data_IF_667140397653
#
_entry.id   IF_667140397653
#
_cell.length_a   1.000
_cell.length_b   1.000
_cell.length_c   1.000
_cell.angle_alpha   90.00
_cell.angle_beta   90.00
_cell.angle_gamma   90.00
#
_symmetry.space_group_name_H-M   'P 1'
#
loop_
_entity.id
_entity.type
_entity.pdbx_description
1 polymer ?
#
# COMPACT_ATOMS: atom_id res chain seq x y z
N UNK A 1 -12.89 -35.42 18.93
CA UNK A 1 -13.04 -34.86 20.31
C UNK A 1 -12.69 -33.37 19.49
N UNK A 2 -14.25 -32.57 19.96
CA UNK A 2 -13.66 -30.60 20.05
C UNK A 2 -12.42 -30.51 20.85
N UNK A 3 -11.46 -29.99 20.55
CA UNK A 3 -10.17 -29.69 21.78
C UNK A 3 -10.94 -28.26 22.69
N UNK A 4 -10.88 -28.16 24.05
CA UNK A 4 -11.45 -27.02 25.14
C UNK A 4 -11.14 -25.83 24.30
N UNK A 5 -11.48 -24.96 24.17
CA UNK A 5 -10.98 -23.82 24.00
C UNK A 5 -9.41 -23.15 24.56
N UNK A 6 -9.30 -23.65 26.16
CA UNK A 6 -8.01 -23.39 26.86
C UNK A 6 -6.73 -23.86 25.72
N UNK A 7 -6.95 -25.58 25.32
CA UNK A 7 -6.42 -26.28 24.57
C UNK A 7 -5.85 -25.47 23.99
N UNK A 8 -6.51 -25.12 22.50
CA UNK A 8 -7.01 -24.22 21.21
C UNK A 8 -6.03 -23.03 21.47
N UNK A 9 -6.59 -21.89 22.32
CA UNK A 9 -5.66 -21.08 22.81
C UNK A 9 -3.62 -21.47 23.34
N UNK A 10 -3.74 -22.82 23.61
CA UNK A 10 -2.38 -23.45 23.63
C UNK A 10 -1.61 -23.47 23.00
N UNK A 11 -2.17 -24.13 22.28
CA UNK A 11 -2.11 -24.55 20.60
C UNK A 11 -1.49 -23.31 20.09
N UNK A 12 -2.36 -22.75 19.98
CA UNK A 12 -2.11 -21.14 18.70
C UNK A 12 -0.93 -20.65 19.33
N UNK A 13 -0.59 -20.85 19.99
CA UNK A 13 0.82 -19.71 21.15
C UNK A 13 1.99 -20.78 20.82
N UNK A 14 1.75 -21.77 20.93
CA UNK A 14 3.20 -22.73 20.63
C UNK A 14 3.22 -22.44 18.95
N UNK A 15 2.28 -22.89 18.25
CA UNK A 15 2.50 -22.89 16.65
C UNK A 15 2.95 -21.20 16.65
N UNK A 16 2.57 -20.47 17.09
CA UNK A 16 2.75 -19.18 16.74
C UNK A 16 4.48 -18.88 17.47
N UNK A 17 5.06 -19.38 18.20
CA UNK A 17 6.72 -19.27 18.78
C UNK A 17 7.23 -20.29 18.19
N UNK A 18 6.64 -21.41 18.04
CA UNK A 18 7.78 -22.80 16.76
C UNK A 18 7.50 -21.86 15.37
N UNK A 19 6.71 -21.32 14.56
CA UNK A 19 6.29 -20.81 13.31
C UNK A 19 7.62 -19.44 13.44
N UNK A 20 7.46 -18.84 14.45
CA UNK A 20 8.17 -17.81 14.28
C UNK A 20 10.13 -18.06 14.63
N UNK A 21 9.82 -19.04 14.69
CA UNK A 21 11.77 -19.27 15.71
C UNK A 21 12.93 -20.11 14.50
N UNK A 22 11.52 -21.53 13.70
CA UNK A 22 12.05 -22.70 13.06
C UNK A 22 11.28 -22.50 11.48
N UNK A 23 12.65 -22.38 10.81
CA UNK A 23 12.15 -22.52 9.49
C UNK A 23 11.63 -23.36 8.92
N UNK A 24 12.34 -24.84 9.50
CA UNK A 24 11.94 -26.40 9.78
C UNK A 24 10.26 -26.68 9.93
N UNK A 25 9.92 -26.00 11.07
CA UNK A 25 8.59 -25.96 11.42
C UNK A 25 7.68 -25.36 9.95
N UNK A 26 8.05 -24.01 9.79
CA UNK A 26 7.54 -23.50 8.22
C UNK A 26 7.30 -24.11 7.16
N UNK A 27 8.15 -24.69 6.92
CA UNK A 27 8.69 -25.69 5.75
C UNK A 27 7.35 -26.94 6.22
N UNK A 28 7.52 -27.72 7.40
CA UNK A 28 6.13 -28.86 7.64
C UNK A 28 4.77 -28.44 6.81
N UNK A 29 4.68 -27.41 7.34
CA UNK A 29 2.98 -26.70 6.84
C UNK A 29 3.03 -26.92 5.07
N UNK A 30 3.57 -26.94 4.38
CA UNK A 30 3.71 -27.22 2.91
C UNK A 30 4.13 -28.50 3.18
N UNK A 31 4.15 -29.39 3.65
CA UNK A 31 3.90 -30.67 3.54
C UNK A 31 2.17 -31.54 3.31
N UNK A 32 1.87 -31.16 4.63
CA UNK A 32 0.50 -31.74 4.79
C UNK A 32 -0.57 -30.55 4.13
N UNK A 33 -1.61 -31.09 2.91
CA UNK A 33 -2.63 -30.41 2.96
C UNK A 33 -3.75 -29.71 3.75
N UNK A 34 -3.67 -30.57 4.88
CA UNK A 34 -4.97 -30.20 5.76
C UNK A 34 -4.31 -29.24 6.71
N UNK A 35 -3.07 -29.32 7.13
CA UNK A 35 -2.12 -27.97 8.01
C UNK A 35 -2.49 -26.67 8.17
N UNK A 36 -2.68 -26.05 6.75
CA UNK A 36 -3.93 -24.81 6.95
C UNK A 36 -5.12 -24.79 7.44
N UNK A 37 -6.21 -25.49 6.37
CA UNK A 37 -7.54 -26.13 7.32
C UNK A 37 -7.51 -26.16 8.96
N UNK A 38 -6.74 -27.26 9.17
CA UNK A 38 -6.86 -27.44 10.81
C UNK A 38 -6.40 -25.86 11.25
N UNK A 39 -5.40 -25.40 10.72
CA UNK A 39 -5.15 -24.20 12.03
C UNK A 39 -6.03 -23.23 11.80
N UNK A 40 -7.14 -22.56 10.81
CA UNK A 40 -7.89 -22.12 10.38
C UNK A 40 -9.41 -22.04 11.20
N UNK A 41 -9.32 -23.35 11.29
CA UNK A 41 -10.71 -24.27 11.41
C UNK A 41 -11.11 -23.84 12.76
N UNK A 42 -10.32 -23.05 14.38
CA UNK A 42 -10.61 -22.43 15.03
C UNK A 42 -11.73 -21.07 14.81
N UNK A 43 -11.03 -20.03 13.69
CA UNK A 43 -11.33 -18.84 13.42
C UNK A 43 -12.70 -18.76 12.80
N UNK A 44 -13.31 -19.76 11.98
CA UNK A 44 -14.17 -20.58 10.67
C UNK A 44 -15.58 -20.26 11.74
N UNK A 45 -15.55 -20.43 12.70
CA UNK A 45 -17.14 -21.01 13.24
C UNK A 45 -17.60 -19.44 13.42
N UNK A 46 -17.02 -18.24 12.97
CA UNK A 46 -17.94 -16.92 13.03
C UNK A 46 -17.42 -16.72 14.38
N UNK A 47 -16.58 -16.50 15.04
CA UNK A 47 -16.12 -15.99 16.30
C UNK A 47 -14.50 -15.49 16.02
N UNK A 48 -14.50 -14.71 14.85
CA UNK A 48 -13.16 -13.68 14.99
C UNK A 48 -12.90 -12.93 15.62
N UNK A 49 -13.95 -12.41 16.30
CA UNK A 49 -13.82 -11.12 17.70
C UNK A 49 -14.38 -11.73 18.78
N UNK A 50 -14.73 -13.17 19.24
CA UNK A 50 -14.85 -13.82 20.02
C UNK A 50 -14.04 -14.03 21.24
N UNK A 51 -12.80 -13.99 20.54
CA UNK A 51 -11.61 -14.72 21.35
C UNK A 51 -10.06 -13.40 20.80
N UNK A 52 -10.06 -12.18 20.74
CA UNK A 52 -9.03 -11.87 20.21
C UNK A 52 -7.26 -12.45 20.52
N UNK A 53 -6.78 -13.06 21.52
CA UNK A 53 -5.97 -13.52 21.64
C UNK A 53 -5.99 -14.96 20.57
N UNK A 54 -6.63 -16.09 21.04
CA UNK A 54 -6.77 -16.98 20.13
C UNK A 54 -6.63 -16.31 18.30
N UNK A 55 -7.25 -15.03 17.67
CA UNK A 55 -7.35 -14.58 16.37
C UNK A 55 -5.32 -14.07 16.06
N UNK A 56 -5.32 -13.35 17.32
CA UNK A 56 -4.31 -12.71 16.98
C UNK A 56 -2.73 -14.05 16.87
N UNK A 57 -2.66 -15.28 17.91
CA UNK A 57 -1.91 -15.91 17.62
C UNK A 57 -1.96 -16.89 16.19
N UNK A 58 -3.04 -16.81 15.74
CA UNK A 58 -3.58 -17.72 14.72
C UNK A 58 -3.14 -17.05 13.50
N UNK A 59 -3.45 -15.45 13.29
CA UNK A 59 -3.05 -14.98 12.32
C UNK A 59 -1.59 -14.42 12.11
N UNK A 60 -0.92 -14.36 13.57
CA UNK A 60 0.27 -14.55 13.56
C UNK A 60 1.10 -15.78 13.41
N UNK A 61 0.31 -16.73 13.65
CA UNK A 61 1.00 -18.08 12.78
C UNK A 61 0.99 -18.27 10.97
N UNK A 62 -0.18 -17.18 10.44
CA UNK A 62 -0.46 -17.96 9.30
C UNK A 62 0.68 -16.25 8.84
N UNK A 63 0.81 -15.24 9.11
CA UNK A 63 2.11 -14.51 8.88
C UNK A 63 3.27 -15.37 8.89
N UNK A 64 3.86 -15.48 10.22
CA UNK A 64 4.93 -16.24 9.68
C UNK A 64 5.05 -17.42 8.90
N UNK A 65 4.21 -18.47 8.88
CA UNK A 65 4.11 -18.79 7.62
C UNK A 65 4.34 -18.75 6.07
N UNK A 66 3.70 -17.56 5.90
CA UNK A 66 4.10 -16.70 4.59
C UNK A 66 5.19 -16.07 4.34
N UNK A 67 6.31 -16.31 5.18
CA UNK A 67 7.62 -15.37 5.35
C UNK A 67 7.90 -16.81 4.55
N UNK A 68 7.67 -18.53 4.36
CA UNK A 68 8.39 -19.20 3.54
C UNK A 68 7.86 -19.26 2.27
N UNK A 69 8.60 -19.49 1.09
CA UNK A 69 8.02 -19.04 -0.14
C UNK A 69 7.41 -20.20 -0.68
N UNK A 70 7.67 -21.14 -0.04
CA UNK A 70 6.78 -22.47 -1.30
C UNK A 70 5.25 -22.57 -0.22
N UNK A 71 5.14 -21.79 0.99
CA UNK A 71 3.85 -21.48 1.50
C UNK A 71 2.67 -20.65 0.95
N UNK A 72 3.62 -19.63 0.01
CA UNK A 72 3.04 -18.40 -0.12
C UNK A 72 2.01 -18.85 -1.07
N UNK A 73 2.00 -19.95 -2.01
CA UNK A 73 0.90 -19.99 -2.83
C UNK A 73 -0.34 -21.26 -2.28
N UNK A 74 0.50 -21.94 -1.30
CA UNK A 74 -0.99 -22.70 -0.58
C UNK A 74 -1.73 -22.02 0.35
N UNK A 75 -1.04 -20.89 1.25
CA UNK A 75 -1.68 -20.64 1.75
C UNK A 75 -2.62 -19.43 1.37
N UNK A 76 -2.65 -18.98 0.30
CA UNK A 76 -3.23 -17.82 -0.75
C UNK A 76 -4.32 -18.63 -1.50
N UNK A 77 -4.61 -20.60 -2.06
CA UNK A 77 -4.61 -20.71 -2.58
C UNK A 77 -6.12 -21.80 -1.46
N UNK A 78 -5.52 -21.38 -0.03
CA UNK A 78 -6.39 -22.15 0.77
C UNK A 78 -8.37 -20.61 0.92
N UNK A 79 -9.10 -21.41 0.53
CA UNK A 79 -10.51 -21.09 0.56
C UNK A 79 -10.71 -19.83 1.89
N UNK A 80 -10.48 -19.95 3.05
CA UNK A 80 -10.51 -19.60 3.97
C UNK A 80 -9.52 -18.55 4.57
N UNK A 81 -8.11 -18.56 4.18
CA UNK A 81 -7.04 -17.87 4.35
C UNK A 81 -7.20 -16.33 3.99
N UNK A 82 -7.22 -16.18 3.17
CA UNK A 82 -7.44 -14.44 2.58
C UNK A 82 -8.54 -13.61 3.06
N UNK A 83 -9.74 -14.74 3.30
CA UNK A 83 -10.90 -14.11 3.88
C UNK A 83 -11.45 -13.68 5.46
N UNK A 84 -9.86 -14.56 6.22
CA UNK A 84 -9.74 -14.29 7.20
C UNK A 84 -8.58 -13.09 7.73
N UNK A 85 -7.92 -13.05 6.85
CA UNK A 85 -7.21 -12.31 6.65
C UNK A 85 -7.60 -10.49 6.65
N UNK A 86 -8.83 -10.49 5.65
CA UNK A 86 -9.43 -9.39 5.55
C UNK A 86 -10.79 -9.04 6.62
N UNK A 87 -11.21 -10.04 7.40
CA UNK A 87 -11.72 -9.84 8.66
C UNK A 87 -10.96 -9.16 9.80
N UNK A 88 -10.13 -10.14 9.87
CA UNK A 88 -9.24 -9.67 10.84
C UNK A 88 -8.76 -7.86 10.42
N UNK A 89 -8.40 -7.83 9.70
CA UNK A 89 -7.99 -5.87 9.10
C UNK A 89 -8.87 -5.26 9.47
N UNK A 90 -10.40 -5.80 10.26
CA UNK A 90 -11.95 -4.42 9.93
C UNK A 90 -11.83 -4.86 11.53
N UNK A 91 -11.85 -5.83 12.13
CA UNK A 91 -12.57 -5.96 13.72
C UNK A 91 -10.99 -6.41 14.52
N UNK A 92 -9.92 -7.08 13.86
CA UNK A 92 -8.75 -7.34 14.79
C UNK A 92 -8.48 -6.27 15.77
N UNK A 93 -7.74 -6.58 17.17
CA UNK A 93 -6.55 -5.43 17.73
C UNK A 93 -6.01 -4.97 16.83
N UNK A 94 -5.38 -4.02 17.32
CA UNK A 94 -4.43 -3.21 16.49
C UNK A 94 -2.91 -4.13 15.82
N UNK A 95 -2.35 -4.82 16.90
CA UNK A 95 -1.41 -6.28 16.62
C UNK A 95 -2.10 -6.96 15.70
N UNK A 96 -3.44 -7.28 15.77
CA UNK A 96 -3.84 -8.02 14.83
C UNK A 96 -4.08 -7.92 13.23
N UNK A 97 -4.52 -6.27 13.40
CA UNK A 97 -4.77 -5.62 11.66
C UNK A 97 -3.28 -5.29 11.23
N UNK A 98 -2.01 -4.92 12.05
CA UNK A 98 -0.86 -5.12 11.39
C UNK A 98 -0.21 -6.34 10.83
N UNK A 99 -0.30 -7.57 12.02
CA UNK A 99 -0.14 -8.90 11.23
C UNK A 99 -0.53 -9.35 10.21
N UNK A 100 -2.44 -9.21 9.87
CA UNK A 100 -2.90 -9.64 9.00
C UNK A 100 -2.68 -8.52 7.67
N UNK A 101 -2.56 -7.26 7.99
CA UNK A 101 -1.22 -6.56 6.28
C UNK A 101 -0.24 -7.09 6.15
N UNK A 102 0.56 -7.02 7.14
CA UNK A 102 1.98 -7.94 6.99
C UNK A 102 1.94 -9.21 6.22
N UNK A 103 1.11 -9.89 6.80
CA UNK A 103 0.44 -11.61 5.91
C UNK A 103 0.31 -11.11 4.31
N UNK A 104 -0.99 -10.30 4.44
CA UNK A 104 -1.42 -9.94 2.99
C UNK A 104 0.20 -9.58 2.14
N UNK A 105 1.03 -8.51 2.47
CA UNK A 105 2.66 -8.25 1.90
C UNK A 105 3.44 -9.46 1.93
N UNK A 106 3.53 -10.16 2.50
CA UNK A 106 4.43 -11.36 2.24
C UNK A 106 3.71 -12.27 1.17
N UNK A 107 2.33 -12.43 1.85
CA UNK A 107 1.40 -13.78 0.60
C UNK A 107 1.55 -13.01 -1.19
N UNK A 108 1.80 -11.69 -1.27
CA UNK A 108 1.49 -10.62 -2.49
C UNK A 108 3.09 -11.07 -3.40
N UNK A 109 3.47 -12.03 -2.86
CA UNK A 109 5.12 -12.19 -3.45
C UNK A 109 4.65 -12.90 -4.71
N UNK A 110 3.78 -13.43 -5.29
CA UNK A 110 3.42 -13.90 -6.76
C UNK A 110 2.16 -12.77 -7.54
N UNK A 111 2.39 -12.68 -7.96
CA UNK A 111 1.40 -12.09 -9.22
C UNK A 111 -0.07 -12.76 -8.86
N UNK A 112 -0.23 -13.92 -8.94
CA UNK A 112 -0.96 -14.85 -8.92
C UNK A 112 -2.10 -14.60 -7.41
N UNK A 113 -1.03 -14.36 -6.54
CA UNK A 113 -1.91 -14.26 -5.23
C UNK A 113 -2.25 -12.56 -5.40
N UNK A 114 -1.33 -11.46 -5.43
CA UNK A 114 -1.70 -10.27 -6.05
C UNK A 114 -2.72 -10.24 -6.59
N UNK A 115 -3.11 -10.68 -7.31
CA UNK A 115 -4.79 -10.90 -7.81
C UNK A 115 -5.74 -10.97 -7.38
N UNK A 116 -5.22 -12.07 -6.45
CA UNK A 116 -6.54 -13.26 -6.26
C UNK A 116 -6.37 -11.98 -4.45
N UNK A 117 -5.86 -11.32 -3.90
CA UNK A 117 -6.23 -10.84 -3.18
C UNK A 117 -6.24 -9.59 -3.14
N UNK A 118 -6.43 -8.71 -4.14
CA UNK A 118 -7.47 -7.82 -5.00
C UNK A 118 -8.45 -7.81 -5.03
N UNK A 119 -8.93 -9.21 -6.01
CA UNK A 119 -10.28 -9.93 -6.30
C UNK A 119 -11.27 -9.70 -5.27
N UNK A 120 -10.30 -10.66 -4.23
CA UNK A 120 -11.14 -10.69 -2.83
C UNK A 120 -11.43 -9.25 -2.20
N UNK A 121 -10.78 -8.13 -2.10
CA UNK A 121 -11.20 -6.96 -1.55
C UNK A 121 -10.49 -6.66 -0.86
N UNK A 122 -9.31 -6.71 -0.29
CA UNK A 122 -8.53 -6.83 0.62
C UNK A 122 -8.04 -5.30 0.39
N UNK A 123 -7.82 -4.36 -0.55
CA UNK A 123 -7.90 -2.99 -0.85
C UNK A 123 -8.24 -2.02 -0.09
N UNK A 124 -9.58 -1.87 0.43
CA UNK A 124 -10.28 -1.00 1.85
C UNK A 124 -9.94 -1.26 2.34
N UNK A 125 -9.95 -2.25 3.13
CA UNK A 125 -9.74 -2.15 4.63
C UNK A 125 -8.00 -2.01 4.99
N UNK A 126 -7.10 -2.56 4.42
CA UNK A 126 -5.84 -1.74 3.98
C UNK A 126 -5.94 -0.55 3.97
N UNK A 127 -6.93 0.78 2.87
CA UNK A 127 -6.93 1.99 2.81
C UNK A 127 -7.83 2.60 4.53
N UNK A 128 -8.35 1.76 4.76
CA UNK A 128 -9.10 1.97 6.18
C UNK A 128 -8.16 2.17 7.31
N UNK A 129 -7.04 0.80 7.10
CA UNK A 129 -6.21 0.58 8.43
C UNK A 129 -5.34 1.76 8.19
N UNK A 130 -5.05 2.22 6.82
CA UNK A 130 -3.86 2.88 6.96
C UNK A 130 -4.38 4.29 6.98
N UNK A 131 -6.18 5.05 7.01
CA UNK A 131 -6.56 6.20 7.07
C UNK A 131 -7.03 6.46 9.18
N UNK A 132 -7.15 5.68 10.13
CA UNK A 132 -7.26 5.40 11.08
C UNK A 132 -5.82 6.00 11.92
N UNK A 133 -4.62 5.39 11.76
CA UNK A 133 -3.67 6.30 12.45
C UNK A 133 -2.74 5.45 12.76
N UNK A 134 -2.67 4.42 13.54
CA UNK A 134 -2.15 3.58 14.60
C UNK A 134 -0.54 2.94 13.12
N UNK A 135 0.41 3.67 13.88
CA UNK A 135 1.72 4.07 13.02
C UNK A 135 1.98 2.76 12.90
N UNK A 136 2.51 1.76 13.11
CA UNK A 136 2.96 0.36 13.06
C UNK A 136 1.91 -0.46 11.98
N UNK A 137 0.59 -0.35 11.79
CA UNK A 137 -0.48 -0.86 11.14
C UNK A 137 -0.38 -0.17 10.37
N UNK A 138 -0.17 1.29 9.56
CA UNK A 138 -0.26 2.25 8.69
C UNK A 138 1.04 1.51 7.85
N UNK A 139 2.39 1.20 8.19
CA UNK A 139 3.45 0.92 7.41
C UNK A 139 3.12 -0.01 6.95
N UNK A 140 2.59 -1.56 7.78
CA UNK A 140 2.41 -2.57 7.09
C UNK A 140 0.96 -2.14 6.32
N UNK A 141 -0.32 -1.84 6.22
CA UNK A 141 -0.92 -1.38 5.44
C UNK A 141 -0.11 -0.97 3.77
N UNK A 142 0.71 0.55 4.07
CA UNK A 142 1.08 0.83 3.01
C UNK A 142 1.99 -0.38 1.96
N UNK A 143 2.92 -0.69 3.22
CA UNK A 143 3.21 -1.77 2.41
C UNK A 143 3.14 -2.74 1.41
N UNK A 144 1.50 -3.36 1.70
CA UNK A 144 0.52 -3.83 1.56
C UNK A 144 0.50 -3.53 0.46
N UNK A 145 -0.13 -2.19 0.32
CA UNK A 145 -1.20 -1.29 -0.48
C UNK A 145 0.05 -1.73 -1.74
N UNK A 146 1.18 -1.26 -1.37
CA UNK A 146 2.22 -0.82 -2.25
C UNK A 146 2.47 -1.88 -3.27
N UNK A 147 2.66 -2.99 -2.94
CA UNK A 147 2.97 -4.55 -3.51
C UNK A 147 1.95 -5.06 -4.57
N UNK A 148 0.63 -4.91 -3.49
CA UNK A 148 -0.54 -5.13 -4.53
C UNK A 148 -1.01 -4.31 -5.70
N UNK A 149 -0.70 -3.12 -5.63
CA UNK A 149 -0.62 -2.15 -6.55
C UNK A 149 0.12 -2.27 -8.01
N UNK A 150 1.60 -3.34 -7.51
CA UNK A 150 2.21 -3.93 -8.86
C UNK A 150 1.44 -4.15 -9.86
N UNK A 151 0.27 -4.40 -9.72
CA UNK A 151 -0.93 -5.05 -10.76
C UNK A 151 -1.77 -3.85 -11.09
N UNK A 152 -1.93 -3.93 -12.70
CA UNK A 152 -2.43 -2.60 -13.10
C UNK A 152 -4.18 -2.20 -12.44
N UNK A 153 -4.78 -3.95 -12.77
CA UNK A 153 -6.31 -3.91 -12.03
C UNK A 153 -6.81 -3.82 -10.58
N UNK A 154 -5.15 -3.84 -9.18
CA UNK A 154 -5.33 -3.44 -8.22
C UNK A 154 -5.24 -1.70 -8.10
N UNK A 155 -4.04 -1.22 -8.87
CA UNK A 155 -4.31 0.02 -9.01
C UNK A 155 -5.88 0.75 -9.40
N UNK A 156 -6.19 0.27 -10.16
CA UNK A 156 -7.81 0.71 -10.45
C UNK A 156 -8.86 0.62 -9.17
N UNK A 157 -8.32 -0.44 -8.85
CA UNK A 157 -9.26 -1.07 -7.10
C UNK A 157 -9.18 0.15 -6.04
N UNK A 158 -8.04 0.16 -6.31
CA UNK A 158 -7.27 0.69 -4.71
C UNK A 158 -7.79 2.59 -5.08
N UNK A 159 -7.65 2.80 -6.07
CA UNK A 159 -8.23 4.29 -6.76
C UNK A 159 -9.82 4.19 -6.56
N UNK A 160 -11.07 3.66 -6.81
CA UNK A 160 -12.43 3.44 -6.40
C UNK A 160 -12.09 3.35 -4.98
N UNK A 161 -11.60 2.87 -4.24
CA UNK A 161 -11.58 2.49 -2.84
C UNK A 161 -10.93 3.83 -1.90
N UNK A 162 -10.99 4.56 -3.12
CA UNK A 162 -10.78 6.22 -2.41
C UNK A 162 -8.99 6.44 -2.05
N UNK A 163 -8.15 5.50 -2.57
CA UNK A 163 -6.55 5.44 -1.39
C UNK A 163 -6.09 6.69 -2.09
N UNK A 164 -6.23 7.83 -2.99
CA UNK A 164 -5.69 8.75 -3.19
C UNK A 164 -6.04 9.85 -2.27
N UNK A 165 -7.08 9.55 -1.49
CA UNK A 165 -7.82 10.98 -0.98
C UNK A 165 -7.09 10.43 0.42
N UNK A 166 -6.98 9.27 1.45
CA UNK A 166 -6.27 8.73 2.20
C UNK A 166 -4.74 8.90 2.42
N UNK A 167 -4.15 8.86 0.98
CA UNK A 167 -2.58 8.88 0.67
C UNK A 167 -2.27 10.23 0.83
N UNK A 168 -3.15 10.97 0.33
CA UNK A 168 -3.06 12.71 0.41
C UNK A 168 -3.24 13.74 1.35
N UNK A 169 -4.21 12.85 1.77
CA UNK A 169 -4.46 13.51 3.34
C UNK A 169 -3.14 13.22 4.37
N UNK A 170 -2.55 11.91 4.10
CA UNK A 170 -1.12 11.51 5.42
C UNK A 170 -0.22 12.68 4.72
N UNK A 171 0.22 12.22 3.61
CA UNK A 171 1.39 12.98 3.22
C UNK A 171 1.26 14.69 3.57
N UNK A 172 -0.01 15.26 3.31
CA UNK A 172 -0.08 16.25 3.90
C UNK A 172 0.69 16.58 5.40
N UNK A 173 -0.45 16.04 6.26
CA UNK A 173 -0.13 15.56 7.51
C UNK A 173 1.37 15.25 7.98
N UNK A 174 2.45 15.25 7.24
CA UNK A 174 3.31 14.21 7.62
C UNK A 174 4.03 13.24 7.92
N UNK A 175 2.93 12.23 7.70
CA UNK A 175 2.66 11.06 7.65
C UNK A 175 3.05 10.08 7.01
N UNK A 176 3.81 9.18 6.80
CA UNK A 176 4.79 7.83 6.12
C UNK A 176 5.22 8.82 4.41
N UNK A 177 5.94 9.77 4.93
CA UNK A 177 5.75 10.26 3.13
C UNK A 177 6.36 9.86 2.34
N UNK A 178 7.50 9.32 2.66
CA UNK A 178 8.58 8.44 1.66
C UNK A 178 7.61 7.47 0.92
N UNK A 179 7.31 6.76 1.90
CA UNK A 179 6.26 5.22 1.13
C UNK A 179 4.83 5.77 0.69
N UNK A 180 4.40 6.85 0.99
CA UNK A 180 2.93 7.33 0.15
C UNK A 180 3.14 7.83 -1.23
N UNK A 181 4.20 8.13 -1.01
CA UNK A 181 4.31 9.23 -1.97
C UNK A 181 4.88 8.13 -3.32
N UNK A 182 5.61 7.01 -3.03
CA UNK A 182 5.91 5.73 -3.61
C UNK A 182 4.83 5.29 -4.12
N UNK A 183 3.52 5.13 -3.44
CA UNK A 183 2.34 4.77 -3.57
C UNK A 183 1.38 5.40 -4.50
N UNK A 184 1.96 7.27 -3.91
CA UNK A 184 0.72 7.49 -5.21
C UNK A 184 1.22 7.73 -6.46
N UNK A 185 2.54 8.00 -6.59
CA UNK A 185 3.24 8.11 -8.07
C UNK A 185 2.99 6.64 -8.88
N UNK A 186 2.93 5.47 -8.17
CA UNK A 186 2.30 4.28 -8.81
C UNK A 186 0.87 4.10 -9.17
N UNK A 187 -0.09 4.96 -8.45
CA UNK A 187 -1.55 5.00 -8.71
C UNK A 187 -1.34 6.28 -9.67
N UNK A 188 -0.62 7.41 -10.03
CA UNK A 188 -0.76 8.45 -10.89
C UNK A 188 -0.83 7.73 -12.57
N UNK A 189 -0.19 6.57 -12.41
CA UNK A 189 -0.36 6.07 -13.97
C UNK A 189 -1.79 5.52 -14.39
N UNK A 190 -2.63 5.98 -13.36
CA UNK A 190 -4.28 5.65 -13.82
C UNK A 190 -4.71 6.73 -13.34
N UNK A 191 -5.93 6.81 -14.57
CA UNK A 191 -6.59 8.59 -15.33
C UNK A 191 -6.94 8.86 -14.38
N UNK A 192 -8.35 8.01 -13.25
CA UNK A 192 -9.01 9.09 -12.20
C UNK A 192 -8.51 9.07 -11.26
N UNK A 193 -7.09 8.49 -10.64
CA UNK A 193 -6.35 8.88 -9.70
C UNK A 193 -5.31 10.46 -9.73
N UNK A 194 -5.17 10.48 -10.97
CA UNK A 194 -5.11 11.59 -11.78
C UNK A 194 -5.98 12.73 -11.27
N UNK A 195 -7.08 12.74 -11.97
CA UNK A 195 -8.35 13.73 -11.47
C UNK A 195 -8.47 13.76 -10.13
N UNK A 196 -8.60 12.60 -8.96
CA UNK A 196 -8.64 12.74 -7.95
C UNK A 196 -7.57 13.28 -7.18
N UNK A 197 -6.44 13.38 -7.36
CA UNK A 197 -5.10 14.39 -7.08
C UNK A 197 -5.26 15.60 -7.55
N UNK A 198 -5.71 16.28 -8.27
CA UNK A 198 -5.62 17.35 -9.08
C UNK A 198 -7.54 18.38 -8.29
N UNK A 199 -8.41 17.48 -7.88
CA UNK A 199 -9.26 18.16 -7.33
C UNK A 199 -8.99 18.17 -5.50
N UNK A 200 -8.62 17.42 -5.36
CA UNK A 200 -7.55 17.35 -3.84
C UNK A 200 -6.76 18.47 -3.73
N UNK A 201 -6.62 19.04 -4.92
CA UNK A 201 -5.12 20.27 -4.48
C UNK A 201 -3.65 19.75 -4.24
N UNK A 202 -3.59 18.52 -5.00
CA UNK A 202 -2.24 17.69 -4.66
C UNK A 202 -1.11 18.83 -5.35
N UNK A 203 -1.42 19.73 -6.14
CA UNK A 203 0.13 20.21 -6.90
C UNK A 203 0.75 21.50 -5.82
N UNK A 204 0.29 21.97 -5.41
CA UNK A 204 0.63 23.10 -4.04
C UNK A 204 1.26 22.09 -3.06
N UNK A 205 1.08 21.10 -2.84
CA UNK A 205 1.65 19.88 -2.06
C UNK A 205 3.09 19.52 -2.20
N UNK A 206 3.19 18.54 -4.04
CA UNK A 206 4.18 18.28 -4.28
C UNK A 206 5.44 18.93 -4.49
N UNK A 207 4.49 20.36 -4.79
CA UNK A 207 5.74 21.31 -4.99
C UNK A 207 6.41 21.85 -3.89
N UNK A 208 5.43 22.12 -3.19
CA UNK A 208 6.21 22.14 -1.48
C UNK A 208 7.26 21.13 -0.93
N UNK A 209 6.71 20.13 -1.14
CA UNK A 209 8.20 19.02 -1.16
C UNK A 209 8.89 18.97 -1.80
N UNK A 210 8.74 19.36 -3.08
CA UNK A 210 10.19 19.63 -4.38
C UNK A 210 10.83 20.59 -3.62
N UNK A 211 10.85 21.31 -3.26
CA UNK A 211 11.20 23.16 -2.49
C UNK A 211 11.73 22.88 -1.78
N UNK A 212 11.25 21.85 -0.65
CA UNK A 212 11.63 21.60 0.84
C UNK A 212 11.96 20.59 1.54
N UNK A 213 11.84 19.64 1.02
CA UNK A 213 12.25 18.47 0.64
C UNK A 213 13.82 17.85 0.42
N UNK A 214 14.07 16.93 1.33
CA UNK A 214 16.06 16.26 1.45
C UNK A 214 15.96 15.08 1.04
N UNK A 215 14.21 14.67 0.48
CA UNK A 215 14.81 12.87 0.33
C UNK A 215 14.98 13.00 -1.67
N UNK A 216 15.67 13.14 -2.22
CA UNK A 216 15.84 12.83 -3.67
C UNK A 216 14.42 11.93 -4.46
N UNK A 217 14.25 10.98 -3.53
CA UNK A 217 13.38 9.96 -4.15
C UNK A 217 11.81 10.40 -3.76
N UNK A 218 12.10 11.31 -2.98
CA UNK A 218 10.28 11.85 -2.82
C UNK A 218 10.47 13.12 -3.85
N UNK A 219 11.75 13.82 -3.95
CA UNK A 219 11.36 14.60 -5.31
C UNK A 219 11.43 14.05 -6.94
N UNK A 220 11.67 13.29 -7.01
CA UNK A 220 11.62 12.22 -7.48
C UNK A 220 9.82 11.49 -8.41
N UNK A 221 9.55 11.05 -6.89
CA UNK A 221 8.31 10.94 -6.59
C UNK A 221 6.93 12.00 -7.16
N UNK A 222 7.57 13.10 -6.49
CA UNK A 222 6.81 14.13 -6.98
C UNK A 222 6.74 14.79 -8.41
N UNK A 223 8.07 14.71 -8.76
CA UNK A 223 8.18 14.98 -10.41
C UNK A 223 7.59 14.21 -11.38
N UNK A 224 7.83 12.93 -10.92
CA UNK A 224 6.65 12.23 -11.97
C UNK A 224 5.16 12.28 -11.65
N UNK A 225 4.57 12.48 -10.54
CA UNK A 225 3.48 12.86 -10.61
C UNK A 225 2.70 13.82 -11.01
N UNK A 226 3.33 15.19 -10.66
CA UNK A 226 3.43 16.68 -11.49
C UNK A 226 3.24 16.29 -13.01
N UNK A 227 4.52 15.99 -13.44
CA UNK A 227 4.20 15.33 -15.15
C UNK A 227 3.02 14.92 -15.24
N UNK A 228 2.59 13.65 -14.73
CA UNK A 228 1.56 13.40 -14.84
C UNK A 228 0.03 14.16 -15.29
N UNK A 229 0.00 14.49 -13.97
CA UNK A 229 -0.96 15.51 -14.12
C UNK A 229 -0.63 16.83 -15.12
N UNK A 230 0.47 17.54 -15.52
CA UNK A 230 0.48 18.35 -16.13
C UNK A 230 0.59 17.81 -17.89
N UNK A 231 0.78 16.53 -18.37
CA UNK A 231 0.24 16.30 -19.57
C UNK A 231 -1.53 15.40 -19.62
N UNK A 232 -1.86 15.72 -18.58
CA UNK A 232 -3.52 14.99 -18.66
C UNK A 232 -4.59 15.96 -17.81
N UNK A 233 -3.69 17.28 -17.40
CA UNK A 233 -4.65 18.58 -17.83
C UNK A 233 -3.69 20.11 -17.67
N UNK A 234 -4.22 21.25 -18.29
CA UNK A 234 -3.73 22.31 -18.59
C UNK A 234 -3.93 23.28 -17.62
N UNK A 235 -5.22 23.31 -16.98
CA UNK A 235 -5.72 23.67 -15.73
C UNK A 235 -4.50 24.01 -14.80
N UNK A 236 -3.93 23.26 -14.10
CA UNK A 236 -3.02 23.12 -13.41
C UNK A 236 -1.34 24.06 -13.80
N UNK A 237 -1.02 24.19 -15.20
CA UNK A 237 -0.17 24.76 -15.53
C UNK A 237 -0.11 26.52 -15.30
N UNK A 238 -1.11 26.91 -14.63
CA UNK A 238 -1.11 28.31 -14.44
C UNK A 238 -0.07 28.21 -12.55
N UNK A 239 -0.83 27.24 -12.04
CA UNK A 239 -0.08 26.93 -10.52
C UNK A 239 1.72 27.14 -10.28
N UNK A 240 1.39 25.62 -11.32
CA UNK A 240 2.75 24.95 -11.60
C UNK A 240 3.97 26.34 -12.21
N UNK A 241 3.45 27.30 -12.95
CA UNK A 241 4.32 28.64 -13.49
C UNK A 241 4.11 29.64 -12.45
N UNK A 242 3.63 30.02 -11.72
CA UNK A 242 3.37 31.10 -10.74
C UNK A 242 4.49 30.22 -9.38
N UNK A 243 4.22 29.05 -9.08
CA UNK A 243 5.63 28.24 -8.45
C UNK A 243 6.88 28.61 -9.00
N UNK A 244 7.08 28.22 -10.21
CA UNK A 244 8.15 28.52 -10.89
C UNK A 244 8.94 29.78 -10.98
N UNK A 245 7.88 30.91 -11.19
CA UNK A 245 8.26 32.34 -11.09
C UNK A 245 8.82 32.76 -9.65
N UNK A 246 8.08 32.44 -9.04
CA UNK A 246 8.30 32.89 -7.91
C UNK A 246 9.27 32.11 -7.07
N UNK A 247 9.81 30.70 -6.90
CA UNK A 247 10.82 29.84 -6.34
C UNK A 247 12.08 28.80 -7.39
N UNK A 248 11.59 28.92 -8.51
CA UNK A 248 12.32 28.03 -9.55
C UNK A 248 12.74 27.40 -9.20
N UNK A 249 11.40 26.30 -8.44
CA UNK A 249 11.18 25.39 -7.86
C UNK A 249 11.68 23.98 -8.55
N UNK A 250 11.44 23.87 -9.93
CA UNK A 250 11.26 23.15 -11.27
C UNK A 250 12.73 23.44 -11.90
N UNK A 251 13.13 24.30 -12.07
CA UNK A 251 14.23 24.84 -12.73
C UNK A 251 15.76 24.18 -11.98
N UNK A 252 15.28 24.02 -10.53
CA UNK A 252 16.49 23.82 -9.42
C UNK A 252 16.57 22.08 -9.97
N UNK A 253 15.28 21.66 -9.85
CA UNK A 253 15.66 19.80 -9.79
C UNK A 253 15.86 19.58 -11.20
N UNK A 254 15.45 19.96 -12.31
CA UNK A 254 16.05 19.85 -13.40
C UNK A 254 18.00 19.83 -13.74
N UNK A 255 18.47 20.61 -12.97
CA UNK A 255 19.50 21.18 -13.00
C UNK A 255 20.42 19.81 -11.70
N UNK A 256 19.56 20.31 -10.67
CA UNK A 256 20.90 19.02 -9.60
C UNK A 256 19.85 17.94 -9.28
N UNK A 257 18.62 17.66 -9.89
CA UNK A 257 17.98 16.34 -9.13
C UNK A 257 18.70 15.32 -10.04
N UNK A 258 18.29 13.72 -9.47
CA UNK A 258 18.40 12.65 -10.27
C UNK A 258 18.21 12.65 -11.88
N UNK A 259 18.93 11.62 -12.39
CA UNK A 259 18.75 11.90 -13.75
C UNK A 259 16.98 11.54 -14.19
N UNK A 260 16.09 11.03 -13.49
CA UNK A 260 14.59 10.45 -13.80
C UNK A 260 14.33 12.16 -12.92
N UNK A 261 14.06 12.28 -11.90
CA UNK A 261 13.70 13.95 -11.33
C UNK A 261 14.35 15.34 -12.65
N UNK A 262 15.24 15.05 -13.06
CA UNK A 262 15.26 16.40 -14.10
C UNK A 262 14.91 15.62 -15.56
N UNK A 263 14.81 14.68 -15.85
CA UNK A 263 13.92 14.37 -17.39
C UNK A 263 12.37 15.02 -17.37
N UNK A 264 11.64 14.31 -15.77
CA UNK A 264 10.40 14.96 -15.63
C UNK A 264 10.51 16.28 -15.68
N UNK A 265 11.08 17.12 -14.75
CA UNK A 265 11.28 18.57 -14.59
C UNK A 265 11.35 19.01 -16.19
N UNK A 266 12.61 18.60 -16.80
CA UNK A 266 12.72 19.45 -18.35
C UNK A 266 11.42 19.08 -18.76
N UNK A 267 10.65 18.08 -18.53
CA UNK A 267 9.18 18.12 -19.62
C UNK A 267 8.21 18.78 -18.84
N UNK A 268 8.45 19.04 -17.65
CA UNK A 268 6.90 20.31 -17.80
C UNK A 268 7.34 21.38 -17.72
N UNK A 269 8.95 21.65 -17.80
CA UNK A 269 9.03 23.20 -18.15
C UNK A 269 8.83 23.44 -19.77
N UNK A 270 9.24 22.70 -20.36
CA UNK A 270 8.91 22.67 -22.08
C UNK A 270 7.89 22.86 -21.96
N UNK A 271 6.81 22.14 -21.55
CA UNK A 271 5.43 22.38 -21.72
C UNK A 271 4.90 23.74 -21.13
N UNK A 272 5.36 24.09 -20.43
CA UNK A 272 5.45 25.47 -19.43
C UNK A 272 5.35 26.57 -20.41
N UNK A 273 6.58 26.60 -21.35
CA UNK A 273 6.99 27.48 -22.33
C UNK A 273 6.26 27.13 -23.43
N UNK A 274 5.98 26.50 -24.09
CA UNK A 274 5.25 26.23 -25.27
C UNK A 274 3.75 26.87 -24.89
N UNK A 275 3.30 26.29 -23.89
CA UNK A 275 1.88 27.30 -23.47
C UNK A 275 1.41 28.73 -23.33
N UNK A 276 3.23 29.69 -23.27
CA UNK A 276 3.26 30.70 -23.02
C UNK A 276 3.46 31.96 -24.48
N UNK A 277 4.04 30.77 -25.39
CA UNK A 277 3.86 30.93 -26.41
C UNK A 277 2.85 31.24 -27.53
N UNK A 278 1.67 30.05 -27.04
CA UNK A 278 0.43 30.16 -27.55
C UNK A 278 -0.80 31.22 -27.25
N UNK A 279 -0.25 31.99 -25.88
CA UNK A 279 -0.82 32.71 -25.44
C UNK A 279 -0.45 33.90 -26.17
N UNK A 280 0.88 34.45 -26.46
CA UNK A 280 1.50 35.39 -27.46
C UNK A 280 0.99 35.87 -28.58
N UNK A 281 0.52 34.84 -29.11
CA UNK A 281 0.30 34.55 -30.73
C UNK A 281 -1.38 34.76 -31.16
N UNK A 282 -2.14 34.73 -29.88
CA UNK A 282 -3.55 34.65 -29.60
C UNK A 282 -4.00 35.87 -29.57
#
# INVERSE_FOLDING_TARGET
MCSSLSDQKEAARELRLLTRTMPSVRALFGESSDAIPKLLCPLSLGRVDSHPDLQEDLITTILNLSIHDNNKQLVAENPLAIPLLIESLKSGTIETRSNAAAALFTLSGPDSNKISIGKAGALKPLIDLLEEGHTLAMKDAASAIFNLCIILENKGRAVHEGAVRVILKKIMDGILVDELLAILAMLATHQKAVEDMKELGAVGCLLSIIREGSSERNKENCAAILYTICLNDRTTWREIRDEENANHTISKLAENGTSRARRKANGILERLDRAALLLHTA
#
